data_IF_160960784079
#
_entry.id   IF_160960784079
#
_cell.length_a   1.000
_cell.length_b   1.000
_cell.length_c   1.000
_cell.angle_alpha   90.00
_cell.angle_beta   90.00
_cell.angle_gamma   90.00
#
_symmetry.space_group_name_H-M   'P 1'
#
loop_
_entity.id
_entity.type
_entity.pdbx_description
1 polymer ?
#
# COMPACT_ATOMS: atom_id res chain seq x y z
N UNK A 1 -43.92 4.07 24.01
CA UNK A 1 -43.61 3.22 23.08
C UNK A 1 -41.65 3.25 23.32
N UNK A 2 -41.19 2.38 23.15
CA UNK A 2 -39.32 2.18 23.62
C UNK A 2 -38.89 1.50 22.38
N UNK A 3 -37.29 1.87 22.04
CA UNK A 3 -36.61 1.04 21.36
C UNK A 3 -35.48 2.05 21.30
N UNK A 4 -34.49 1.65 22.61
CA UNK A 4 -33.31 1.76 22.52
C UNK A 4 -32.70 0.91 22.05
N UNK A 5 -31.44 1.89 21.33
CA UNK A 5 -30.22 0.89 20.25
C UNK A 5 -28.98 0.38 20.87
N UNK A 6 -28.83 -1.00 20.92
CA UNK A 6 -27.94 -1.90 22.05
C UNK A 6 -27.13 -1.99 21.39
N UNK A 7 -26.05 -0.70 21.89
CA UNK A 7 -24.56 -0.56 21.43
C UNK A 7 -23.41 -1.70 22.00
N UNK A 8 -23.33 -2.49 20.52
CA UNK A 8 -22.23 -4.12 21.03
C UNK A 8 -20.74 -3.42 21.39
N UNK A 9 -20.70 -3.56 22.51
CA UNK A 9 -19.40 -3.30 23.58
C UNK A 9 -18.55 -4.15 23.21
N UNK A 10 -17.22 -3.53 22.40
CA UNK A 10 -15.96 -4.11 21.48
C UNK A 10 -15.18 -4.66 22.68
N UNK A 11 -15.48 -6.20 23.17
CA UNK A 11 -14.47 -6.60 24.16
C UNK A 11 -13.41 -6.54 23.94
N UNK A 12 -12.63 -5.65 25.07
CA UNK A 12 -10.77 -5.87 24.57
C UNK A 12 -10.55 -7.20 24.78
N UNK A 13 -9.25 -7.42 24.11
CA UNK A 13 -7.95 -8.49 24.69
C UNK A 13 -8.11 -8.56 26.18
N UNK A 14 -7.94 -10.15 26.50
CA UNK A 14 -7.93 -10.15 27.66
C UNK A 14 -6.59 -10.21 28.58
N UNK A 15 -5.69 -8.99 28.87
CA UNK A 15 -4.16 -8.76 29.55
C UNK A 15 -3.90 -10.13 30.32
N UNK A 16 -3.32 -10.97 29.41
CA UNK A 16 -2.88 -11.87 30.03
C UNK A 16 -1.99 -12.10 31.45
N UNK A 17 -2.53 -12.44 32.92
CA UNK A 17 -1.68 -11.65 34.12
C UNK A 17 -0.33 -12.83 33.62
N UNK A 18 0.62 -12.10 34.12
CA UNK A 18 2.10 -12.87 34.14
C UNK A 18 2.13 -13.85 35.16
N UNK A 19 3.01 -14.61 35.34
CA UNK A 19 2.08 -15.87 36.19
C UNK A 19 3.13 -15.65 37.69
N UNK A 20 2.83 -15.21 38.86
CA UNK A 20 2.46 -15.52 40.21
C UNK A 20 4.43 -15.74 40.79
N UNK A 21 5.37 -14.79 40.15
CA UNK A 21 6.70 -14.83 40.73
C UNK A 21 6.96 -14.75 42.07
N UNK A 22 6.15 -13.74 42.70
CA UNK A 22 6.11 -13.67 44.84
C UNK A 22 5.99 -14.78 45.67
N UNK A 23 4.94 -15.97 44.57
CA UNK A 23 4.58 -17.41 45.13
C UNK A 23 5.25 -18.51 45.14
N UNK A 24 6.71 -18.32 44.51
CA UNK A 24 7.84 -19.41 43.89
C UNK A 24 8.73 -18.76 45.55
N UNK A 25 9.59 -17.55 45.17
CA UNK A 25 9.60 -17.22 45.93
C UNK A 25 9.93 -16.80 47.66
N UNK A 26 8.54 -17.19 47.84
CA UNK A 26 8.41 -17.34 49.60
C UNK A 26 8.43 -18.82 49.86
N UNK A 27 8.39 -19.65 48.67
CA UNK A 27 8.31 -21.36 49.12
C UNK A 27 9.59 -21.70 49.48
N UNK A 28 10.59 -21.16 48.52
CA UNK A 28 12.01 -21.79 48.58
C UNK A 28 12.94 -20.86 49.40
N UNK A 29 12.52 -19.92 50.03
CA UNK A 29 12.89 -19.32 51.40
C UNK A 29 12.34 -19.95 52.58
N UNK A 30 11.00 -20.53 52.29
CA UNK A 30 10.41 -21.46 53.55
C UNK A 30 11.33 -22.54 53.94
N UNK A 31 11.25 -23.25 52.86
CA UNK A 31 11.96 -24.68 52.66
C UNK A 31 13.43 -24.47 52.94
N UNK A 32 14.62 -23.47 52.66
CA UNK A 32 15.83 -23.49 53.03
C UNK A 32 15.56 -22.53 54.91
N UNK A 33 15.00 -22.19 55.40
CA UNK A 33 14.32 -22.20 56.64
C UNK A 33 14.02 -23.36 57.16
N UNK A 34 13.44 -24.50 56.77
CA UNK A 34 12.77 -25.41 57.37
C UNK A 34 14.65 -26.52 57.47
N UNK A 35 15.37 -26.65 55.88
CA UNK A 35 16.72 -27.19 56.58
C UNK A 35 17.32 -26.35 57.82
N UNK A 36 17.64 -25.08 57.91
CA UNK A 36 18.27 -24.52 59.03
C UNK A 36 17.99 -25.12 59.93
N UNK A 37 16.60 -24.81 60.13
CA UNK A 37 15.90 -24.93 61.68
C UNK A 37 15.87 -27.13 62.05
N UNK A 38 16.10 -27.58 61.30
CA UNK A 38 16.23 -28.89 61.36
C UNK A 38 17.72 -29.35 61.91
N UNK A 39 18.18 -28.16 61.14
CA UNK A 39 20.30 -28.63 61.57
C UNK A 39 20.05 -28.24 62.89
N UNK A 40 19.87 -26.92 63.45
CA UNK A 40 19.74 -26.31 64.70
C UNK A 40 19.39 -27.09 65.49
N UNK A 41 18.22 -27.68 65.43
CA UNK A 41 17.42 -28.63 66.48
C UNK A 41 18.26 -30.17 66.80
N UNK A 42 19.04 -30.35 65.78
CA UNK A 42 20.16 -31.72 65.71
C UNK A 42 21.38 -30.98 66.62
N UNK A 43 21.48 -29.58 66.49
CA UNK A 43 22.54 -29.32 66.84
C UNK A 43 22.52 -29.34 68.39
N UNK A 44 21.76 -28.86 68.54
CA UNK A 44 20.97 -28.79 70.41
C UNK A 44 21.09 -30.08 71.00
N UNK A 45 20.62 -30.77 70.18
CA UNK A 45 20.27 -32.25 71.12
C UNK A 45 21.81 -33.06 71.16
N UNK A 46 22.67 -32.73 69.89
CA UNK A 46 23.84 -33.02 70.12
C UNK A 46 24.60 -32.69 71.13
N UNK A 47 24.73 -31.51 71.42
CA UNK A 47 25.09 -30.87 72.38
C UNK A 47 24.60 -31.21 74.23
N UNK A 48 23.23 -31.29 74.12
CA UNK A 48 22.90 -32.22 75.39
C UNK A 48 23.11 -33.43 75.45
N UNK A 49 22.88 -34.72 74.08
CA UNK A 49 23.71 -35.76 74.41
C UNK A 49 25.44 -36.03 75.05
N UNK A 50 25.79 -34.68 74.65
CA UNK A 50 26.99 -34.28 75.17
C UNK A 50 27.34 -34.19 76.80
N UNK A 51 26.54 -33.32 76.91
CA UNK A 51 26.69 -32.97 78.49
C UNK A 51 26.19 -34.17 78.92
N UNK A 52 24.85 -35.00 79.24
CA UNK A 52 23.97 -36.05 79.94
C UNK A 52 24.98 -37.12 79.60
N UNK A 53 25.97 -37.56 78.94
CA UNK A 53 27.03 -38.50 78.57
C UNK A 53 28.07 -38.66 79.68
N UNK A 54 28.55 -37.19 79.72
CA UNK A 54 29.55 -36.86 80.78
C UNK A 54 29.22 -36.90 82.12
N UNK A 55 27.80 -36.32 82.35
CA UNK A 55 27.36 -36.75 83.82
C UNK A 55 27.08 -38.51 83.79
N UNK A 56 26.72 -38.82 83.22
CA UNK A 56 26.82 -40.41 82.79
C UNK A 56 27.55 -41.15 83.28
N UNK A 57 28.47 -40.95 82.71
CA UNK A 57 30.57 -41.40 82.98
C UNK A 57 30.82 -41.01 84.63
N UNK A 58 30.49 -39.67 85.13
CA UNK A 58 30.92 -39.70 86.40
C UNK A 58 30.01 -40.51 87.31
N UNK A 59 28.65 -40.46 87.35
CA UNK A 59 27.94 -41.58 88.08
C UNK A 59 28.16 -42.91 87.97
N UNK A 60 28.55 -43.37 86.66
CA UNK A 60 29.15 -44.59 86.60
C UNK A 60 30.57 -45.13 87.40
N UNK A 61 31.01 -44.00 87.57
CA UNK A 61 32.71 -44.28 88.68
C UNK A 61 32.33 -44.35 90.14
N UNK A 62 31.27 -43.31 90.08
CA UNK A 62 30.70 -43.02 91.76
C UNK A 62 30.45 -44.36 92.34
N UNK A 63 29.31 -45.01 91.26
CA UNK A 63 28.49 -46.54 91.32
C UNK A 63 29.66 -47.69 91.46
N UNK A 64 30.32 -47.70 90.91
CA UNK A 64 32.26 -48.60 91.24
C UNK A 64 32.25 -48.13 91.76
N UNK A 65 32.94 -46.80 92.64
CA UNK A 65 33.36 -47.04 93.83
C UNK A 65 32.47 -46.94 95.29
N UNK A 66 30.98 -46.78 95.12
CA UNK A 66 30.27 -47.06 96.21
C UNK A 66 30.28 -48.56 96.09
N UNK A 67 29.98 -49.31 94.78
CA UNK A 67 30.21 -50.77 95.06
C UNK A 67 31.39 -50.97 95.76
N UNK A 68 32.80 -50.84 95.37
CA UNK A 68 33.89 -51.07 95.96
C UNK A 68 34.18 -51.37 97.60
N UNK A 69 33.40 -49.71 98.40
CA UNK A 69 33.12 -49.85 99.49
C UNK A 69 32.50 -50.63 100.44
N UNK A 70 30.97 -50.79 99.75
CA UNK A 70 29.85 -51.45 100.43
C UNK A 70 30.54 -53.28 100.01
N UNK A 71 31.53 -53.76 99.06
CA UNK A 71 31.88 -54.98 99.20
C UNK A 71 32.99 -54.60 100.47
N UNK A 72 33.76 -53.99 100.31
CA UNK A 72 35.02 -54.05 101.76
C UNK A 72 34.33 -54.01 103.11
N UNK A 73 33.32 -52.96 103.23
CA UNK A 73 32.64 -52.78 104.87
C UNK A 73 31.81 -53.82 105.04
N UNK A 74 31.08 -54.35 104.31
CA UNK A 74 30.01 -55.15 104.42
C UNK A 74 28.99 -54.37 105.75
N UNK A 75 29.14 -53.33 105.46
CA UNK A 75 27.66 -52.47 106.06
C UNK A 75 26.98 -52.49 105.64
N UNK A 76 26.00 -52.25 106.17
CA UNK A 76 24.24 -52.04 105.31
C UNK A 76 23.91 -50.64 104.93
N UNK A 77 24.37 -49.26 105.02
CA UNK A 77 24.65 -48.08 105.34
C UNK A 77 25.37 -48.15 103.31
N UNK A 78 26.61 -48.69 103.90
CA UNK A 78 27.29 -48.80 102.35
C UNK A 78 26.42 -49.17 101.18
N UNK A 79 26.03 -50.48 101.40
CA UNK A 79 24.99 -51.50 100.82
C UNK A 79 24.02 -50.42 99.96
N UNK A 80 22.92 -49.70 100.58
CA UNK A 80 22.64 -48.87 100.28
C UNK A 80 22.85 -47.29 99.36
N UNK A 81 23.67 -47.22 99.96
CA UNK A 81 24.79 -46.38 99.58
C UNK A 81 25.02 -46.49 97.69
N UNK A 82 25.42 -47.73 97.76
CA UNK A 82 25.71 -48.49 96.39
C UNK A 82 24.40 -48.61 95.58
N UNK A 83 23.42 -49.49 96.27
CA UNK A 83 22.25 -49.29 94.92
C UNK A 83 21.53 -47.41 94.98
N UNK A 84 21.92 -46.74 95.65
CA UNK A 84 21.54 -45.62 94.90
C UNK A 84 22.53 -44.80 94.52
N UNK A 85 23.70 -45.04 94.50
CA UNK A 85 24.28 -44.72 93.11
C UNK A 85 24.53 -44.98 91.69
N UNK A 86 24.34 -46.97 92.11
CA UNK A 86 23.74 -47.33 90.88
C UNK A 86 21.96 -47.31 89.90
N UNK A 87 21.82 -46.72 90.79
CA UNK A 87 19.96 -45.92 90.80
C UNK A 87 20.50 -44.81 89.92
N UNK A 88 21.12 -43.95 90.20
CA UNK A 88 21.61 -42.72 89.96
C UNK A 88 22.23 -42.69 88.35
N UNK A 89 23.06 -43.47 88.43
CA UNK A 89 24.07 -44.01 86.68
C UNK A 89 22.78 -44.70 86.10
N UNK A 90 22.02 -45.26 86.25
CA UNK A 90 20.98 -46.14 85.67
C UNK A 90 19.58 -44.95 84.59
N UNK A 91 19.37 -43.86 85.73
CA UNK A 91 18.34 -42.60 85.53
C UNK A 91 19.31 -41.97 84.52
N UNK A 92 19.98 -41.78 84.70
CA UNK A 92 21.16 -40.89 83.64
C UNK A 92 21.62 -41.90 82.35
N UNK A 93 21.69 -43.05 82.39
CA UNK A 93 21.02 -43.81 81.06
C UNK A 93 20.23 -43.75 80.94
N UNK A 94 18.98 -43.98 80.79
CA UNK A 94 18.02 -43.76 80.30
C UNK A 94 17.64 -42.42 79.65
N UNK A 95 17.83 -41.21 79.82
CA UNK A 95 17.71 -39.94 79.66
C UNK A 95 18.89 -39.87 78.25
N UNK A 96 20.32 -40.72 78.20
CA UNK A 96 21.17 -40.11 77.55
C UNK A 96 20.45 -41.58 76.33
N UNK A 97 20.04 -42.25 76.72
CA UNK A 97 18.64 -43.32 75.33
C UNK A 97 17.83 -42.83 74.75
N UNK A 98 17.03 -42.09 75.97
CA UNK A 98 16.07 -40.90 75.25
C UNK A 98 16.40 -40.00 74.27
N UNK A 99 17.59 -39.04 74.53
CA UNK A 99 18.10 -38.09 73.72
C UNK A 99 18.90 -38.37 72.44
N UNK A 100 19.56 -39.74 72.65
CA UNK A 100 19.53 -40.11 71.40
C UNK A 100 18.79 -40.97 70.26
N UNK A 101 17.63 -41.30 70.67
CA UNK A 101 16.28 -41.44 69.79
C UNK A 101 15.87 -40.07 69.53
N UNK A 102 16.36 -38.91 70.06
CA UNK A 102 15.32 -37.27 69.52
C UNK A 102 15.97 -37.16 68.48
N UNK A 103 17.73 -37.23 68.75
CA UNK A 103 18.70 -37.19 67.67
C UNK A 103 18.58 -38.07 66.49
N UNK A 104 18.05 -39.40 66.59
CA UNK A 104 18.23 -39.88 65.05
C UNK A 104 16.42 -39.40 64.29
N UNK A 105 15.38 -39.19 65.14
CA UNK A 105 14.62 -38.54 64.43
C UNK A 105 14.73 -37.21 63.61
N UNK A 106 15.53 -36.07 64.52
CA UNK A 106 16.19 -34.95 63.78
C UNK A 106 16.93 -35.37 62.79
N UNK A 107 17.24 -36.25 63.12
CA UNK A 107 18.33 -36.12 61.44
C UNK A 107 17.61 -36.80 60.65
N UNK A 108 16.81 -37.58 60.71
CA UNK A 108 15.60 -37.62 59.29
C UNK A 108 14.81 -36.81 59.29
N UNK A 109 14.65 -35.82 60.00
CA UNK A 109 14.03 -34.85 59.88
C UNK A 109 14.88 -33.70 59.24
N UNK A 110 15.91 -33.84 59.39
CA UNK A 110 16.87 -33.23 58.33
C UNK A 110 16.96 -33.39 57.15
N UNK A 111 17.46 -35.22 56.79
CA UNK A 111 17.13 -35.80 55.34
C UNK A 111 16.06 -35.28 54.78
N UNK A 112 15.02 -35.48 55.28
CA UNK A 112 13.49 -35.07 54.79
C UNK A 112 13.81 -33.84 54.55
N UNK A 113 13.97 -32.68 55.01
CA UNK A 113 13.77 -31.54 54.63
C UNK A 113 15.06 -31.16 53.52
N UNK A 114 16.20 -31.63 53.91
CA UNK A 114 17.02 -31.17 52.57
C UNK A 114 16.36 -32.14 51.18
N UNK A 115 15.94 -33.31 51.24
CA UNK A 115 15.59 -33.77 50.08
C UNK A 115 14.25 -33.48 49.51
N UNK A 116 13.42 -32.41 50.64
CA UNK A 116 12.52 -31.98 49.79
C UNK A 116 12.32 -30.38 49.10
N UNK A 117 14.02 -30.06 49.61
CA UNK A 117 13.96 -28.61 49.24
C UNK A 117 14.92 -28.69 47.54
N UNK A 118 15.53 -30.04 47.72
CA UNK A 118 16.34 -30.70 46.54
C UNK A 118 15.34 -30.80 45.25
N UNK A 119 14.24 -31.91 45.48
CA UNK A 119 13.37 -31.90 44.79
C UNK A 119 12.58 -30.49 44.12
N UNK A 120 12.80 -29.68 44.93
CA UNK A 120 11.70 -28.36 44.62
C UNK A 120 12.56 -27.02 43.61
N UNK A 121 14.01 -27.21 44.09
CA UNK A 121 14.64 -26.68 43.32
C UNK A 121 15.16 -26.72 42.11
N UNK A 122 14.83 -28.47 41.94
CA UNK A 122 14.68 -29.25 40.17
C UNK A 122 13.30 -28.47 39.46
N UNK A 123 12.30 -28.63 40.65
CA UNK A 123 10.93 -28.17 39.54
C UNK A 123 11.27 -26.81 39.13
N UNK A 124 11.39 -26.02 40.42
CA UNK A 124 12.02 -24.59 39.61
C UNK A 124 12.71 -24.42 38.58
N UNK A 125 13.83 -25.04 38.71
CA UNK A 125 14.99 -25.16 37.56
C UNK A 125 14.05 -25.35 36.14
N UNK A 126 13.32 -26.29 36.04
CA UNK A 126 12.97 -27.09 35.39
C UNK A 126 11.59 -25.93 34.77
N UNK A 127 10.41 -25.39 35.47
CA UNK A 127 9.98 -24.28 35.27
C UNK A 127 10.70 -22.86 34.20
N UNK A 128 11.83 -22.55 35.45
CA UNK A 128 12.55 -21.75 34.60
C UNK A 128 13.02 -22.00 33.07
N UNK A 129 13.42 -23.48 32.57
CA UNK A 129 13.97 -23.56 31.50
C UNK A 129 12.74 -23.40 30.20
N UNK A 130 11.17 -23.62 30.91
CA UNK A 130 9.96 -23.86 30.14
C UNK A 130 9.55 -22.60 29.68
N UNK A 131 9.48 -21.25 30.86
CA UNK A 131 9.83 -19.88 30.60
C UNK A 131 10.61 -19.10 29.57
N UNK A 132 11.96 -20.06 29.86
CA UNK A 132 13.24 -19.38 28.84
C UNK A 132 12.72 -19.86 27.26
N UNK A 133 12.55 -21.05 27.24
CA UNK A 133 12.30 -21.48 25.49
C UNK A 133 11.00 -21.36 24.88
N UNK A 134 9.62 -21.09 25.99
CA UNK A 134 8.59 -20.24 25.63
C UNK A 134 8.59 -18.75 25.28
N UNK A 135 9.94 -17.91 25.86
CA UNK A 135 10.46 -16.97 25.30
C UNK A 135 11.07 -16.49 24.00
N UNK A 136 11.97 -17.52 23.71
CA UNK A 136 12.96 -18.04 22.63
C UNK A 136 11.47 -18.54 21.47
N UNK A 137 10.66 -19.25 21.76
CA UNK A 137 9.64 -19.48 20.97
C UNK A 137 8.94 -18.47 20.47
N UNK A 138 8.02 -17.65 21.34
CA UNK A 138 7.35 -16.35 20.82
C UNK A 138 8.34 -15.39 20.19
N UNK A 139 9.65 -15.08 20.11
CA UNK A 139 10.64 -13.96 19.81
C UNK A 139 11.11 -14.76 18.26
N UNK A 140 11.11 -15.62 17.79
CA UNK A 140 10.99 -16.81 16.91
C UNK A 140 10.23 -16.37 16.07
N UNK A 141 8.92 -16.46 16.49
CA UNK A 141 7.54 -16.33 15.55
C UNK A 141 7.25 -15.24 15.02
N UNK A 142 7.86 -14.10 15.99
CA UNK A 142 7.27 -12.70 15.62
C UNK A 142 8.31 -12.57 14.61
N UNK A 143 9.52 -12.84 14.45
CA UNK A 143 11.04 -12.70 13.87
C UNK A 143 10.50 -13.38 12.34
N UNK A 144 9.83 -14.81 12.03
CA UNK A 144 9.71 -15.06 11.16
C UNK A 144 8.69 -14.84 10.25
N UNK A 145 7.63 -14.16 11.13
CA UNK A 145 5.94 -13.26 10.88
C UNK A 145 6.55 -12.32 9.90
N UNK A 146 7.22 -11.50 10.65
CA UNK A 146 7.69 -10.04 9.95
C UNK A 146 9.04 -10.69 8.54
N UNK A 147 9.42 -11.78 8.69
CA UNK A 147 10.05 -12.32 6.96
C UNK A 147 8.93 -12.64 6.38
N UNK A 148 7.87 -13.38 6.56
CA UNK A 148 6.99 -13.75 5.87
C UNK A 148 5.95 -12.98 5.07
N UNK A 149 5.55 -12.23 6.10
CA UNK A 149 5.07 -10.38 5.47
C UNK A 149 5.42 -10.15 4.70
N UNK A 150 6.98 -9.62 4.79
CA UNK A 150 7.94 -9.06 3.87
C UNK A 150 8.11 -9.88 2.49
N UNK A 151 8.07 -11.04 2.13
CA UNK A 151 8.31 -12.07 1.33
C UNK A 151 6.46 -11.74 0.64
N UNK A 152 5.49 -11.89 0.81
CA UNK A 152 4.72 -11.96 0.77
C UNK A 152 4.16 -10.87 0.66
N UNK A 153 4.53 -9.45 0.61
CA UNK A 153 4.45 -8.45 -0.13
C UNK A 153 5.36 -8.12 -1.23
N UNK A 154 6.43 -8.71 -1.11
CA UNK A 154 7.46 -7.87 -2.38
C UNK A 154 6.60 -9.34 -3.65
N UNK A 155 6.01 -10.27 -3.01
CA UNK A 155 5.88 -11.74 -4.51
C UNK A 155 3.96 -10.75 -4.75
N UNK A 156 3.29 -10.39 -3.86
CA UNK A 156 2.14 -9.70 -3.84
C UNK A 156 2.40 -8.44 -5.13
N UNK A 157 3.51 -7.36 -4.78
CA UNK A 157 3.34 -6.13 -5.62
C UNK A 157 4.39 -6.42 -7.01
N UNK A 158 5.21 -7.39 -6.93
CA UNK A 158 5.11 -8.08 -8.11
C UNK A 158 4.51 -8.54 -9.21
N UNK A 159 3.59 -9.16 -8.44
CA UNK A 159 2.15 -10.14 -9.10
C UNK A 159 1.37 -8.93 -9.79
N UNK A 160 0.84 -7.15 -9.04
CA UNK A 160 0.04 -6.70 -8.86
C UNK A 160 0.80 -5.89 -10.60
N UNK A 161 1.83 -5.79 -10.16
CA UNK A 161 2.50 -4.36 -11.22
C UNK A 161 2.95 -5.39 -12.68
N UNK A 162 2.97 -7.11 -12.43
CA UNK A 162 3.05 -7.65 -13.75
C UNK A 162 1.95 -7.79 -14.12
N UNK A 163 0.39 -7.61 -13.22
CA UNK A 163 -0.92 -7.72 -14.17
C UNK A 163 -1.40 -6.46 -14.61
N UNK A 164 -0.77 -5.19 -14.04
CA UNK A 164 -1.70 -3.70 -14.48
C UNK A 164 -0.21 -3.16 -15.19
N UNK A 165 0.53 -3.85 -15.86
CA UNK A 165 1.65 -3.71 -16.91
C UNK A 165 0.79 -4.18 -17.91
N UNK A 166 0.20 -5.46 -17.79
CA UNK A 166 -0.44 -6.31 -19.02
C UNK A 166 -1.74 -5.32 -18.96
N UNK A 167 -2.71 -4.65 -17.88
CA UNK A 167 -3.85 -4.05 -18.76
C UNK A 167 -3.48 -2.73 -19.33
N UNK A 168 -2.32 -1.96 -18.83
CA UNK A 168 -1.93 -0.94 -19.34
C UNK A 168 -1.20 -0.91 -20.42
N UNK A 169 -0.42 -2.43 -21.23
CA UNK A 169 -0.08 -2.81 -22.52
C UNK A 169 -1.36 -3.11 -23.52
N UNK A 170 -2.59 -3.83 -23.05
CA UNK A 170 -3.64 -3.85 -23.39
C UNK A 170 -4.92 -2.93 -23.76
N UNK A 171 -4.40 -1.50 -22.93
CA UNK A 171 -5.01 -0.02 -23.05
C UNK A 171 -4.38 0.32 -24.09
N UNK A 172 -2.99 0.43 -23.94
CA UNK A 172 -2.00 1.61 -25.27
C UNK A 172 -2.45 0.61 -26.54
N UNK A 173 -2.28 -0.60 -26.98
CA UNK A 173 -3.00 -1.72 -28.08
C UNK A 173 -3.93 -0.76 -28.77
N UNK A 174 -5.38 -1.20 -27.60
CA UNK A 174 -6.29 -0.56 -28.08
C UNK A 174 -6.42 1.04 -28.48
N UNK A 175 -6.01 1.91 -27.74
CA UNK A 175 -5.44 3.28 -27.77
C UNK A 175 -4.64 3.18 -29.19
N UNK A 176 -3.70 2.63 -30.18
CA UNK A 176 -3.11 2.76 -30.87
C UNK A 176 -3.86 2.25 -32.08
N UNK A 177 -4.46 1.41 -31.78
CA UNK A 177 -5.86 0.67 -32.96
C UNK A 177 -6.51 1.90 -33.24
N UNK A 178 -7.46 2.94 -32.43
CA UNK A 178 -8.24 3.71 -32.69
C UNK A 178 -7.35 5.11 -33.29
N UNK A 179 -6.56 5.08 -32.90
CA UNK A 179 -5.54 6.11 -33.60
C UNK A 179 -5.38 5.61 -34.88
N UNK A 180 -4.66 4.82 -34.97
CA UNK A 180 -4.91 4.07 -36.60
C UNK A 180 -5.68 4.30 -37.42
N UNK A 181 -6.81 3.78 -36.88
CA UNK A 181 -8.21 3.79 -37.78
C UNK A 181 -8.48 5.14 -37.68
N UNK A 182 -8.35 6.58 -36.56
CA UNK A 182 -8.77 7.36 -37.20
C UNK A 182 -7.55 8.29 -38.06
N UNK A 183 -6.77 8.12 -38.42
CA UNK A 183 -5.45 8.52 -38.99
C UNK A 183 -5.57 8.62 -40.61
N UNK A 184 -6.02 6.68 -40.61
CA UNK A 184 -6.16 6.25 -42.07
C UNK A 184 -7.47 6.84 -42.47
N UNK A 185 -8.33 6.87 -41.67
CA UNK A 185 -10.14 8.06 -42.20
C UNK A 185 -9.59 9.59 -42.44
N UNK A 186 -8.23 10.09 -41.84
CA UNK A 186 -8.12 11.50 -41.91
C UNK A 186 -7.09 11.22 -43.71
N UNK A 187 -6.00 10.75 -44.12
CA UNK A 187 -5.54 10.20 -45.05
C UNK A 187 -6.97 10.11 -46.45
N UNK A 188 -7.35 9.18 -45.93
CA UNK A 188 -8.45 8.63 -47.27
C UNK A 188 -9.42 10.25 -47.66
N UNK A 189 -10.01 10.82 -46.45
CA UNK A 189 -10.45 12.26 -46.48
C UNK A 189 -9.35 13.31 -47.60
N UNK A 190 -8.42 13.43 -47.00
CA UNK A 190 -7.09 14.24 -47.88
C UNK A 190 -7.22 13.85 -49.80
N UNK A 191 -6.73 12.56 -49.67
CA UNK A 191 -6.74 12.23 -50.65
C UNK A 191 -7.92 12.37 -51.47
N UNK A 192 -9.09 12.29 -50.70
CA UNK A 192 -10.69 12.07 -51.37
C UNK A 192 -10.63 13.80 -52.16
N UNK A 193 -9.96 14.91 -51.07
CA UNK A 193 -10.11 15.92 -51.31
C UNK A 193 -9.15 16.62 -52.55
N UNK A 194 -7.56 16.00 -52.57
CA UNK A 194 -6.96 16.29 -53.66
C UNK A 194 -7.34 15.87 -54.82
N UNK A 195 -8.17 14.81 -55.00
CA UNK A 195 -8.69 14.60 -56.34
C UNK A 195 -9.82 15.33 -56.70
N UNK A 196 -10.72 15.73 -55.93
CA UNK A 196 -11.74 16.70 -56.12
C UNK A 196 -11.40 18.06 -56.22
N UNK A 197 -9.91 18.10 -56.15
CA UNK A 197 -9.12 19.88 -56.47
C UNK A 197 -8.64 19.62 -57.73
N UNK A 198 -7.70 18.81 -58.20
CA UNK A 198 -7.63 17.54 -59.57
C UNK A 198 -8.31 18.36 -60.51
N UNK A 199 -9.42 17.80 -60.12
CA UNK A 199 -10.69 17.87 -61.25
C UNK A 199 -11.71 19.10 -61.78
N UNK A 200 -11.83 19.80 -60.28
CA UNK A 200 -11.51 21.22 -60.14
C UNK A 200 -10.71 22.00 -61.21
N UNK A 201 -9.51 21.69 -61.13
CA UNK A 201 -8.14 22.19 -62.09
C UNK A 201 -8.77 21.83 -63.11
N UNK A 202 -8.48 20.74 -63.43
CA UNK A 202 -8.64 20.58 -65.00
C UNK A 202 -9.65 20.81 -65.93
N UNK A 203 -10.96 21.06 -65.07
CA UNK A 203 -12.11 21.64 -65.21
C UNK A 203 -12.03 23.13 -65.91
N UNK A 204 -11.25 23.85 -65.03
CA UNK A 204 -10.96 25.43 -64.94
C UNK A 204 -10.03 25.50 -66.31
N UNK A 205 -9.00 24.38 -66.30
CA UNK A 205 -8.23 24.99 -67.56
C UNK A 205 -9.14 24.64 -68.76
N UNK A 206 -9.51 23.39 -68.91
CA UNK A 206 -10.70 23.47 -70.10
C UNK A 206 -11.82 24.69 -70.59
N UNK A 207 -11.96 25.59 -69.63
CA UNK A 207 -12.89 26.51 -69.48
C UNK A 207 -11.86 27.71 -70.02
N UNK A 208 -10.97 28.04 -69.42
CA UNK A 208 -9.55 28.93 -70.14
C UNK A 208 -9.40 28.49 -71.65
N UNK A 209 -8.84 27.26 -71.60
CA UNK A 209 -8.94 26.69 -73.17
C UNK A 209 -9.83 26.86 -74.27
N UNK A 210 -11.23 26.80 -73.90
CA UNK A 210 -12.38 26.78 -74.64
C UNK A 210 -12.85 28.81 -74.84
N UNK A 211 -12.79 29.61 -73.82
CA UNK A 211 -12.41 31.28 -73.66
C UNK A 211 -11.49 31.13 -74.78
N UNK A 212 -10.16 31.27 -74.22
CA UNK A 212 -9.17 31.57 -75.85
C UNK A 212 -9.53 31.46 -76.87
N UNK A 213 -10.21 29.73 -77.69
CA UNK A 213 -10.04 29.59 -78.67
C UNK A 213 -11.30 30.72 -79.20
N UNK A 214 -12.11 31.02 -78.34
CA UNK A 214 -13.48 32.22 -78.76
C UNK A 214 -13.07 33.26 -79.33
N UNK A 215 -12.19 33.82 -78.00
CA UNK A 215 -11.92 35.01 -78.32
C UNK A 215 -10.93 34.85 -79.88
N UNK A 216 -9.92 34.20 -80.17
CA UNK A 216 -9.50 33.89 -81.46
C UNK A 216 -10.19 33.78 -82.41
N UNK A 217 -11.29 32.75 -82.25
CA UNK A 217 -12.23 33.08 -83.41
C UNK A 217 -12.99 34.54 -83.36
N UNK A 218 -12.86 35.41 -82.54
CA UNK A 218 -13.71 36.33 -82.34
C UNK A 218 -12.80 37.60 -83.04
N UNK A 219 -11.24 37.61 -82.80
CA UNK A 219 -10.32 38.03 -83.77
C UNK A 219 -10.22 37.83 -84.59
N UNK A 220 -10.59 36.37 -85.57
CA UNK A 220 -10.32 36.13 -87.15
C UNK A 220 -11.39 36.86 -87.71
N UNK A 221 -12.50 36.92 -87.17
CA UNK A 221 -13.57 37.38 -87.75
C UNK A 221 -13.52 39.06 -87.85
N UNK A 222 -13.22 39.46 -86.57
CA UNK A 222 -12.85 41.07 -86.40
C UNK A 222 -12.10 41.63 -87.83
N UNK A 223 -10.81 40.58 -87.98
CA UNK A 223 -10.06 40.75 -89.05
C UNK A 223 -10.44 40.37 -90.44
N UNK A 224 -11.00 39.80 -90.78
CA UNK A 224 -12.18 39.46 -92.17
C UNK A 224 -13.37 40.46 -91.78
N UNK A 225 -13.76 40.93 -91.28
CA UNK A 225 -14.82 41.99 -91.01
C UNK A 225 -13.85 43.41 -91.26
N UNK A 226 -12.74 43.97 -91.24
CA UNK A 226 -11.43 44.86 -91.36
C UNK A 226 -11.44 44.83 -92.96
N UNK A 227 -11.07 43.70 -92.88
CA UNK A 227 -10.88 43.36 -94.53
C UNK A 227 -11.81 43.42 -95.98
N UNK A 228 -12.75 43.24 -95.55
CA UNK A 228 -14.07 43.70 -96.01
C UNK A 228 -14.29 44.86 -96.10
N UNK A 229 -14.34 45.66 -95.17
CA UNK A 229 -14.44 46.98 -94.93
C UNK A 229 -13.41 48.13 -95.42
N UNK A 230 -12.03 47.64 -95.84
CA UNK A 230 -11.26 48.30 -96.59
C UNK A 230 -11.16 48.10 -98.25
N UNK A 231 -11.95 46.97 -98.35
CA UNK A 231 -12.17 46.52 -99.70
C UNK A 231 -13.33 46.71 -100.31
N UNK A 232 -14.15 47.44 -99.49
CA UNK A 232 -15.65 47.96 -99.49
C UNK A 232 -15.75 49.46 -100.08
N UNK A 233 -14.48 49.95 -99.32
CA UNK A 233 -13.61 51.27 -99.13
C UNK A 233 -13.05 51.27 -100.72
N UNK A 234 -12.58 50.29 -100.86
CA UNK A 234 -11.61 50.27 -102.24
C UNK A 234 -12.99 50.90 -103.34
N UNK A 235 -13.83 49.89 -103.65
CA UNK A 235 -14.53 49.45 -104.74
C UNK A 235 -15.76 51.01 -104.46
N UNK A 236 -15.89 51.54 -103.31
CA UNK A 236 -16.28 52.79 -103.28
C UNK A 236 -15.63 54.01 -103.91
N UNK A 237 -14.27 54.19 -103.62
CA UNK A 237 -13.39 55.06 -104.26
C UNK A 237 -13.58 54.73 -105.84
N UNK A 238 -13.32 53.55 -106.25
CA UNK A 238 -13.68 53.35 -107.50
C UNK A 238 -14.82 53.75 -108.46
N UNK A 239 -15.79 53.39 -107.68
CA UNK A 239 -16.83 54.13 -108.28
C UNK A 239 -16.80 55.51 -108.52
N UNK A 240 -16.14 56.03 -107.52
CA UNK A 240 -16.04 57.71 -107.21
C UNK A 240 -15.16 58.45 -108.35
N UNK A 241 -14.81 57.45 -108.89
CA UNK A 241 -13.56 57.62 -110.16
C UNK A 241 -14.63 57.76 -111.34
N UNK A 242 -15.50 56.56 -111.34
CA UNK A 242 -15.99 56.25 -112.68
C UNK A 242 -17.40 56.74 -112.93
N UNK A 243 -17.94 57.46 -112.24
CA UNK A 243 -18.69 58.57 -112.35
C UNK A 243 -18.71 60.05 -112.78
N UNK A 244 -17.61 60.51 -112.64
CA UNK A 244 -17.04 61.37 -112.74
C UNK A 244 -17.09 61.66 -114.14
N UNK A 245 -15.95 60.30 -115.29
CA UNK A 245 -15.90 60.22 -116.31
C UNK A 245 -16.63 60.33 -117.33
N UNK A 246 -17.60 60.34 -117.22
CA UNK A 246 -18.95 60.72 -118.44
C UNK A 246 -20.32 61.13 -118.27
N UNK A 247 -20.09 61.99 -117.65
CA UNK A 247 -21.12 63.67 -117.63
C UNK A 247 -20.70 64.41 -117.54
N UNK A 248 -19.37 65.27 -118.31
CA UNK A 248 -18.53 66.10 -118.77
C UNK A 248 -18.85 66.41 -120.11
N UNK A 249 -19.91 66.06 -121.09
CA UNK A 249 -20.26 65.65 -122.33
C UNK A 249 -21.84 65.79 -122.97
N UNK A 250 -22.34 67.16 -123.20
CA UNK A 250 -23.22 67.49 -122.64
C UNK A 250 -24.13 68.61 -122.09
N UNK A 251 -23.54 69.87 -121.97
CA UNK A 251 -24.01 70.96 -123.07
C UNK A 251 -25.73 71.76 -122.36
N UNK A 252 -25.60 72.98 -121.88
CA UNK A 252 -26.69 73.88 -121.88
C UNK A 252 -27.73 73.09 -121.42
N UNK A 253 -28.68 73.60 -120.54
CA UNK A 253 -29.65 74.95 -120.18
C UNK A 253 -29.88 75.51 -119.07
N UNK A 254 -30.65 76.56 -118.81
CA UNK A 254 -31.11 77.06 -117.90
C UNK A 254 -31.13 76.15 -116.22
N UNK A 255 -30.39 77.01 -114.89
CA UNK A 255 -30.82 78.05 -114.32
C UNK A 255 -31.84 78.13 -113.68
N UNK A 256 -31.55 79.06 -112.32
CA UNK A 256 -32.39 79.76 -111.25
C UNK A 256 -33.60 78.70 -110.17
N UNK A 257 -32.91 79.50 -109.30
CA UNK A 257 -34.20 79.79 -107.73
C UNK A 257 -34.32 78.88 -106.70
N UNK A 258 -34.05 78.78 -105.81
CA UNK A 258 -35.20 79.37 -104.53
C UNK A 258 -35.33 78.13 -103.72
N UNK A 259 -34.99 78.29 -102.69
CA UNK A 259 -35.35 77.90 -100.60
C UNK A 259 -36.24 76.81 -100.38
N UNK A 260 -35.28 76.50 -99.36
CA UNK A 260 -35.88 76.01 -98.00
C UNK A 260 -36.82 75.00 -97.31
N UNK A 261 -36.21 74.36 -96.45
CA UNK A 261 -36.74 74.14 -94.96
C UNK A 261 -37.82 73.81 -94.56
N UNK A 262 -38.59 73.17 -92.90
CA UNK A 262 -37.61 73.14 -91.55
C UNK A 262 -38.47 71.93 -90.70
N UNK A 263 -37.77 71.83 -89.89
CA UNK A 263 -37.94 71.25 -87.98
C UNK A 263 -38.29 69.87 -87.92
N UNK A 264 -38.54 69.58 -86.56
CA UNK A 264 -37.77 69.21 -85.74
C UNK A 264 -39.03 69.31 -84.10
N UNK A 265 -38.38 68.27 -83.08
CA UNK A 265 -38.25 68.54 -81.73
C UNK A 265 -38.95 67.16 -80.68
N UNK A 266 -37.50 66.71 -79.58
CA UNK A 266 -38.53 66.26 -78.26
C UNK A 266 -39.10 64.46 -78.20
N UNK A 267 -38.87 64.01 -77.22
CA UNK A 267 -38.15 63.64 -75.78
C UNK A 267 -38.86 63.44 -74.87
N UNK A 268 -38.15 61.89 -73.97
CA UNK A 268 -37.94 62.07 -72.88
C UNK A 268 -39.30 61.75 -71.42
N UNK A 269 -39.24 61.73 -70.41
CA UNK A 269 -38.37 60.85 -69.15
C UNK A 269 -39.01 59.73 -68.35
N UNK A 270 -37.89 59.02 -67.26
CA UNK A 270 -37.73 58.75 -65.83
C UNK A 270 -38.79 58.11 -64.74
N UNK A 271 -39.20 56.87 -63.78
CA UNK A 271 -38.76 57.70 -62.43
C UNK A 271 -38.38 56.05 -61.68
N UNK A 272 -37.77 56.38 -60.29
CA UNK A 272 -37.69 55.49 -59.06
C UNK A 272 -38.09 54.53 -58.66
N UNK A 273 -37.92 54.04 -57.72
CA UNK A 273 -37.28 53.87 -56.02
C UNK A 273 -37.06 52.44 -55.48
N UNK A 274 -36.67 51.89 -53.97
CA UNK A 274 -36.80 51.10 -53.13
C UNK A 274 -36.37 51.76 -51.56
N UNK A 275 -36.71 50.47 -50.83
CA UNK A 275 -36.21 51.04 -48.85
C UNK A 275 -36.46 49.34 -48.44
N UNK A 276 -35.42 49.16 -47.29
CA UNK A 276 -35.96 48.81 -46.15
C UNK A 276 -36.29 47.60 -45.75
N UNK A 277 -36.26 46.97 -44.60
CA UNK A 277 -35.44 47.12 -43.58
C UNK A 277 -34.99 45.98 -42.30
N UNK A 278 -34.18 45.74 -41.61
CA UNK A 278 -34.24 45.53 -40.14
C UNK A 278 -34.86 44.08 -39.53
N UNK A 279 -33.94 43.16 -38.29
CA UNK A 279 -32.92 43.52 -37.35
C UNK A 279 -33.08 42.24 -36.43
N UNK A 280 -31.68 41.27 -36.14
CA UNK A 280 -31.74 41.27 -34.57
C UNK A 280 -32.31 40.35 -33.93
N UNK A 281 -31.98 38.72 -33.30
CA UNK A 281 -31.86 38.61 -31.85
C UNK A 281 -30.92 37.56 -31.60
N UNK A 282 -30.37 37.68 -30.00
CA UNK A 282 -29.87 36.82 -29.50
C UNK A 282 -30.78 36.02 -28.67
N UNK A 283 -30.01 34.57 -28.11
CA UNK A 283 -29.11 33.70 -27.70
C UNK A 283 -29.42 32.61 -26.51
N UNK A 284 -29.02 31.82 -26.36
CA UNK A 284 -28.58 31.24 -24.67
C UNK A 284 -29.70 30.34 -24.09
N UNK A 285 -29.57 29.57 -24.06
CA UNK A 285 -29.59 28.50 -22.83
C UNK A 285 -27.70 27.96 -22.80
#
# INVERSE_FOLDING_TARGET
MARVAKAKAKKAPAKRRAPAKKAVATKAKAEVAAVVKAQEALSKLQKEIQAQAKAQAAARKKAAAAKAKAAKSKKAADKRSADSAANAAAKLGAKVKDLRGKAADSKLTLAKAKSVATAKAAEDAVIAKADTMASDLATKAEADLAKAVKAFEAKWKKQRSAADAKKVAAAKKKAMAKAKAVAKKASDKAKAAEKKAAVKAKAAAKKAAAKAKVAAKKAAVKAKVAAKKAEAKAKAAEKKAAAKAKAAEKKAAAAAKKKAAPKKKKAAPKRKAAAKKATKKAAKK
#
